data_IF_760633189473
#
_entry.id   IF_760633189473
#
_cell.length_a   1.000
_cell.length_b   1.000
_cell.length_c   1.000
_cell.angle_alpha   90.00
_cell.angle_beta   90.00
_cell.angle_gamma   90.00
#
_symmetry.space_group_name_H-M   'P 1'
#
loop_
_entity.id
_entity.type
_entity.pdbx_description
1 polymer ?
#
# COMPACT_ATOMS: atom_id res chain seq x y z
N UNK A 1 -18.18 -14.18 0.74
CA UNK A 1 -17.20 -13.38 -0.12
C UNK A 1 -17.65 -11.98 -0.95
N UNK A 2 -16.91 -11.23 -0.39
CA UNK A 2 -17.57 -9.85 -1.11
C UNK A 2 -16.46 -9.56 -2.35
N UNK A 3 -17.58 -9.36 -3.32
CA UNK A 3 -16.56 -9.19 -4.62
C UNK A 3 -17.58 -8.14 -5.62
N UNK A 4 -16.92 -6.89 -6.21
CA UNK A 4 -16.95 -6.27 -7.08
C UNK A 4 -16.02 -5.51 -7.64
N UNK A 5 -16.46 -5.19 -8.83
CA UNK A 5 -15.46 -4.55 -10.00
C UNK A 5 -15.96 -3.54 -10.49
N UNK A 6 -15.19 -2.66 -11.20
CA UNK A 6 -15.62 -1.23 -12.07
C UNK A 6 -14.81 -1.10 -13.29
N UNK A 7 -15.81 -0.38 -14.25
CA UNK A 7 -15.11 -0.79 -15.12
C UNK A 7 -15.58 0.80 -16.08
N UNK A 8 -15.39 1.15 -17.39
CA UNK A 8 -16.36 1.53 -18.51
C UNK A 8 -17.91 1.15 -18.37
N UNK A 9 -18.54 0.22 -18.07
CA UNK A 9 -19.78 -0.21 -17.87
C UNK A 9 -20.52 0.25 -16.41
N UNK A 10 -19.09 0.53 -15.53
CA UNK A 10 -19.97 0.77 -14.69
C UNK A 10 -19.70 -0.03 -13.18
N UNK A 11 -20.03 0.41 -11.97
CA UNK A 11 -19.90 -1.19 -10.80
C UNK A 11 -20.64 -2.25 -11.10
N UNK A 12 -20.06 -3.09 -10.46
CA UNK A 12 -20.77 -4.42 -10.97
C UNK A 12 -20.26 -5.41 -8.84
N UNK A 13 -21.23 -5.70 -8.82
CA UNK A 13 -21.14 -6.60 -7.53
C UNK A 13 -21.68 -8.24 -7.49
N UNK A 14 -20.75 -8.61 -7.29
CA UNK A 14 -21.31 -10.04 -7.59
C UNK A 14 -22.03 -11.04 -6.54
N UNK A 15 -23.00 -11.33 -7.17
CA UNK A 15 -24.36 -11.72 -6.23
C UNK A 15 -24.62 -11.29 -4.97
N UNK A 16 -24.98 -11.58 -3.58
CA UNK A 16 -25.16 -10.39 -2.51
C UNK A 16 -24.13 -9.83 -2.11
N UNK A 17 -22.97 -9.47 -2.91
CA UNK A 17 -22.08 -8.60 -2.13
C UNK A 17 -22.58 -7.46 -2.15
N UNK A 18 -23.65 -6.62 -2.99
CA UNK A 18 -23.69 -5.01 -2.50
C UNK A 18 -24.09 -4.62 -0.81
N UNK A 19 -24.61 -5.94 -0.45
CA UNK A 19 -25.09 -5.57 0.82
C UNK A 19 -24.31 -5.28 1.81
N UNK A 20 -22.97 -6.29 2.05
CA UNK A 20 -21.89 -6.82 2.12
C UNK A 20 -20.92 -6.05 1.76
N UNK A 21 -20.93 -4.99 1.22
CA UNK A 21 -19.88 -4.42 0.57
C UNK A 21 -19.64 -2.74 1.64
N UNK A 22 -20.53 -2.76 2.38
CA UNK A 22 -20.11 -2.02 3.60
C UNK A 22 -20.29 -2.24 4.96
N UNK A 23 -19.54 -3.79 4.77
CA UNK A 23 -18.88 -4.30 6.24
C UNK A 23 -17.32 -3.48 6.28
N UNK A 24 -17.28 -3.13 7.22
CA UNK A 24 -15.91 -2.50 7.43
C UNK A 24 -14.96 -3.64 8.10
N UNK A 25 -13.58 -3.89 7.50
CA UNK A 25 -12.96 -5.04 8.20
C UNK A 25 -11.63 -3.99 7.69
N UNK A 26 -10.66 -4.43 8.76
CA UNK A 26 -9.22 -4.49 8.37
C UNK A 26 -8.80 -4.68 7.25
N UNK A 27 -7.99 -3.87 6.54
CA UNK A 27 -7.12 -3.60 4.93
C UNK A 27 -6.24 -4.84 5.29
N UNK A 28 -5.47 -4.75 6.34
CA UNK A 28 -3.99 -4.99 6.98
C UNK A 28 -3.05 -4.67 5.83
N UNK A 29 -2.35 -5.00 4.93
CA UNK A 29 -0.92 -5.00 4.43
C UNK A 29 -1.92 -4.08 3.03
N UNK A 30 -3.07 -4.23 2.40
CA UNK A 30 -3.45 -3.78 1.63
C UNK A 30 -3.09 -1.55 2.17
N UNK A 31 -3.37 -1.22 3.01
CA UNK A 31 -3.31 -0.21 3.48
C UNK A 31 -1.66 0.33 3.21
N UNK A 32 -0.69 -0.19 2.92
CA UNK A 32 0.44 -0.05 2.54
C UNK A 32 0.21 0.94 1.21
N UNK A 33 -0.96 0.78 0.30
CA UNK A 33 -0.62 1.54 -0.92
C UNK A 33 -1.20 3.22 -0.44
N UNK A 34 -1.70 2.90 0.59
CA UNK A 34 -2.43 4.14 1.22
C UNK A 34 -1.51 5.01 1.88
N UNK A 35 -0.46 4.67 2.79
CA UNK A 35 0.11 5.00 3.32
C UNK A 35 1.73 5.08 2.42
N UNK A 36 2.10 4.48 1.19
CA UNK A 36 2.81 4.93 0.75
C UNK A 36 2.12 6.36 -0.93
N UNK A 37 0.98 6.51 -0.83
CA UNK A 37 0.32 7.37 -2.19
C UNK A 37 0.48 8.68 -0.55
N UNK A 38 0.02 8.80 1.05
CA UNK A 38 0.47 9.62 1.61
C UNK A 38 2.38 10.41 1.38
N UNK A 39 3.45 9.42 1.48
CA UNK A 39 4.36 9.73 0.91
C UNK A 39 4.47 10.51 -0.38
N UNK A 40 4.08 10.07 -1.36
CA UNK A 40 4.03 10.38 -2.61
C UNK A 40 3.65 12.29 -2.84
N UNK A 41 2.50 12.29 -1.93
CA UNK A 41 1.86 13.49 -1.68
C UNK A 41 2.61 13.97 -1.54
N UNK A 42 3.40 14.02 0.01
CA UNK A 42 4.24 14.58 0.45
C UNK A 42 5.86 15.33 -0.83
N UNK A 43 6.16 13.98 -0.90
CA UNK A 43 7.31 13.84 -2.22
C UNK A 43 6.76 15.33 -3.07
N UNK A 44 6.18 14.99 -3.53
CA UNK A 44 5.01 15.83 -4.68
C UNK A 44 5.53 17.27 -4.04
N UNK A 45 5.31 17.21 -2.80
CA UNK A 45 4.85 19.01 -2.74
C UNK A 45 6.26 19.46 -2.08
N UNK A 46 7.33 18.41 -1.65
CA UNK A 46 8.42 19.00 -1.52
C UNK A 46 8.53 18.85 0.00
N UNK A 47 8.08 18.39 0.40
CA UNK A 47 7.85 17.77 2.09
C UNK A 47 8.38 17.02 2.61
N UNK A 48 9.13 15.97 1.44
CA UNK A 48 9.87 14.66 1.57
C UNK A 48 11.07 14.69 -0.03
N UNK A 49 11.93 14.33 0.43
CA UNK A 49 13.28 13.82 -0.48
C UNK A 49 12.99 12.22 -0.57
N UNK A 50 12.82 11.34 -1.94
CA UNK A 50 13.10 9.57 -2.33
C UNK A 50 14.67 9.53 -1.72
N UNK A 51 15.41 10.12 -1.81
CA UNK A 51 16.71 10.08 -0.93
C UNK A 51 17.07 10.84 0.55
N UNK A 52 15.86 10.62 1.09
CA UNK A 52 16.22 11.51 2.38
C UNK A 52 16.79 10.23 3.24
N UNK A 53 17.73 10.23 4.14
CA UNK A 53 18.67 9.63 4.70
C UNK A 53 17.45 9.06 5.97
N UNK A 54 16.97 8.03 5.92
CA UNK A 54 15.71 7.93 6.99
C UNK A 54 15.85 8.52 8.30
N UNK A 55 17.43 8.42 8.92
CA UNK A 55 17.69 8.73 9.85
C UNK A 55 17.72 10.40 10.35
N UNK A 56 16.98 10.87 9.34
CA UNK A 56 17.09 12.48 9.37
C UNK A 56 16.16 12.67 10.30
N UNK A 57 14.80 12.11 10.45
CA UNK A 57 13.52 12.09 10.68
C UNK A 57 13.71 10.75 11.55
N UNK A 58 14.13 9.62 12.10
CA UNK A 58 13.89 8.84 12.59
C UNK A 58 15.53 8.89 13.71
N UNK A 59 16.42 9.60 13.89
CA UNK A 59 17.60 9.16 14.64
C UNK A 59 17.87 8.68 15.78
N UNK A 60 16.33 7.96 16.22
CA UNK A 60 16.75 6.54 17.08
C UNK A 60 16.98 5.12 16.51
N UNK A 61 17.23 5.81 15.14
CA UNK A 61 17.80 4.42 14.09
C UNK A 61 18.86 3.98 14.59
N UNK A 62 19.09 2.78 14.65
CA UNK A 62 20.43 2.01 15.36
C UNK A 62 21.08 2.86 14.00
N UNK A 63 23.03 3.10 14.32
CA UNK A 63 23.86 3.64 13.02
C UNK A 63 24.09 3.09 12.50
N UNK A 64 24.20 1.61 11.80
CA UNK A 64 24.09 0.87 10.80
C UNK A 64 23.12 1.12 9.75
N UNK A 65 21.76 1.76 10.30
CA UNK A 65 20.30 2.37 9.37
C UNK A 65 21.20 3.68 8.14
N UNK A 66 22.14 4.62 8.71
CA UNK A 66 22.77 5.26 8.21
C UNK A 66 22.75 5.24 6.36
N UNK A 67 22.75 4.03 5.67
CA UNK A 67 23.04 4.04 3.91
C UNK A 67 21.50 3.77 3.87
N UNK A 68 20.13 3.75 4.63
CA UNK A 68 18.94 3.28 4.44
C UNK A 68 18.55 5.10 4.10
N UNK A 69 17.59 4.92 2.82
CA UNK A 69 17.05 6.03 2.11
C UNK A 69 15.87 6.21 2.15
N UNK A 70 14.74 6.95 1.83
CA UNK A 70 13.04 6.70 1.97
C UNK A 70 12.42 5.65 0.91
N UNK A 71 13.51 5.87 0.00
CA UNK A 71 12.94 4.96 -1.42
C UNK A 71 13.29 3.88 -1.18
N UNK A 72 14.60 3.11 -0.35
CA UNK A 72 14.62 2.07 -0.08
C UNK A 72 13.34 1.29 0.61
N UNK A 73 12.51 2.14 1.70
CA UNK A 73 11.77 1.87 2.67
C UNK A 73 10.20 1.96 1.37
N UNK A 74 9.80 3.03 0.46
CA UNK A 74 9.11 2.77 -0.84
C UNK A 74 9.06 1.35 -1.39
N UNK A 75 9.74 0.91 -1.82
CA UNK A 75 9.95 -0.50 -2.69
C UNK A 75 10.95 -1.48 -2.27
N UNK A 76 10.44 -1.47 -0.82
CA UNK A 76 11.01 -3.02 0.17
C UNK A 76 12.62 -3.44 -0.37
N UNK A 77 13.50 -2.50 -0.78
CA UNK A 77 14.80 -2.63 -0.80
C UNK A 77 15.71 -2.10 0.21
N UNK A 78 15.31 -2.10 1.44
CA UNK A 78 15.76 -1.65 2.74
C UNK A 78 17.07 -2.52 3.45
N UNK A 79 16.88 -3.65 3.00
CA UNK A 79 17.33 -5.36 3.42
C UNK A 79 16.45 -5.13 5.41
N UNK A 80 15.97 -4.20 5.70
CA UNK A 80 15.18 -4.42 7.07
C UNK A 80 14.39 -5.60 7.55
N UNK A 81 14.41 -6.37 8.56
CA UNK A 81 13.40 -7.78 8.21
C UNK A 81 12.10 -7.71 8.40
N UNK A 82 11.19 -8.49 7.78
CA UNK A 82 9.61 -8.68 7.33
C UNK A 82 9.26 -9.14 8.58
N UNK A 83 9.51 -9.05 9.78
CA UNK A 83 8.98 -9.40 10.72
C UNK A 83 7.56 -8.66 11.50
N UNK A 84 6.70 -8.84 12.12
CA UNK A 84 5.91 -8.43 12.20
C UNK A 84 6.24 -6.89 13.21
N UNK A 85 5.92 -5.82 13.31
CA UNK A 85 5.98 -5.15 13.98
C UNK A 85 5.55 -4.81 15.16
N UNK A 86 6.61 -4.55 16.08
CA UNK A 86 6.52 -4.92 17.66
C UNK A 86 5.59 -3.97 18.34
N UNK A 87 5.24 -4.24 18.76
CA UNK A 87 3.54 -3.39 19.68
C UNK A 87 4.41 -1.76 20.19
N UNK A 88 3.18 -0.65 19.65
CA UNK A 88 3.89 0.65 20.32
C UNK A 88 4.19 1.85 19.44
N UNK A 89 4.06 2.80 19.48
CA UNK A 89 4.24 3.71 17.98
C UNK A 89 5.46 4.62 18.08
N UNK A 90 6.54 3.37 17.63
CA UNK A 90 8.25 4.04 17.45
C UNK A 90 8.75 3.35 18.29
N UNK A 91 8.64 3.09 19.67
CA UNK A 91 9.56 2.87 20.52
C UNK A 91 10.09 1.25 20.44
N UNK A 92 9.89 0.53 19.71
CA UNK A 92 10.83 -0.94 19.38
C UNK A 92 11.59 -0.41 17.51
N UNK A 93 11.66 0.95 17.09
CA UNK A 93 12.70 1.57 16.68
C UNK A 93 14.89 1.65 16.79
N UNK A 94 14.88 1.45 18.39
CA UNK A 94 15.89 1.52 19.16
C UNK A 94 16.21 0.18 19.20
N UNK A 95 15.64 -0.90 19.15
CA UNK A 95 15.82 -2.14 19.33
C UNK A 95 15.78 -3.37 18.01
N UNK A 96 16.21 -2.20 16.73
CA UNK A 96 15.79 -3.83 15.63
C UNK A 96 17.24 -3.71 15.46
N UNK A 97 16.71 -4.96 15.06
CA UNK A 97 17.90 -6.15 14.56
C UNK A 97 18.72 -5.69 13.13
N UNK A 98 19.79 -5.73 13.08
CA UNK A 98 20.88 -5.35 11.75
C UNK A 98 20.08 -5.88 10.45
N UNK A 99 20.11 -5.29 9.89
CA UNK A 99 19.67 -6.34 8.34
C UNK A 99 20.47 -6.95 7.74
N UNK A 100 19.60 -8.43 7.47
CA UNK A 100 20.87 -9.30 6.45
C UNK A 100 21.48 -8.97 4.87
N UNK A 101 21.13 -7.87 4.52
CA UNK A 101 21.26 -7.11 2.79
C UNK A 101 21.63 -6.06 3.20
N UNK A 102 22.58 -5.42 2.32
CA UNK A 102 22.58 -3.95 2.45
C UNK A 102 21.42 -3.26 1.42
N UNK A 103 21.29 -1.92 1.61
CA UNK A 103 20.01 -1.08 0.90
C UNK A 103 20.33 -0.80 -0.14
N UNK A 104 19.38 -1.63 -1.14
CA UNK A 104 19.38 -1.74 -2.85
C UNK A 104 19.65 -2.82 -3.23
N UNK A 105 20.12 -4.06 -2.56
CA UNK A 105 20.83 -4.85 -3.15
C UNK A 105 19.71 -6.14 -3.25
N UNK A 106 18.73 -6.15 -2.54
CA UNK A 106 17.65 -7.03 -2.84
C UNK A 106 16.49 -6.59 -2.32
N UNK A 107 15.26 -7.03 -2.74
CA UNK A 107 13.93 -6.75 -2.92
C UNK A 107 13.78 -7.96 -1.20
N UNK A 108 12.84 -7.45 -0.45
CA UNK A 108 12.84 -8.13 0.69
C UNK A 108 11.36 -7.02 1.33
N UNK A 109 10.16 -7.83 1.36
CA UNK A 109 9.41 -7.74 1.87
C UNK A 109 9.08 -7.23 3.59
N UNK A 110 8.95 -5.65 4.25
CA UNK A 110 9.31 -5.53 5.77
C UNK A 110 8.08 -4.69 5.69
N UNK A 111 7.39 -5.06 6.58
CA UNK A 111 6.39 -4.42 7.85
C UNK A 111 6.90 -3.49 8.40
N UNK A 112 8.18 -3.84 9.15
CA UNK A 112 8.92 -2.32 9.58
C UNK A 112 9.26 -1.23 9.01
N UNK A 113 9.57 -2.04 7.24
CA UNK A 113 9.90 -0.47 6.36
C UNK A 113 8.74 0.08 6.09
N UNK A 114 7.75 -0.34 6.25
CA UNK A 114 6.18 0.23 5.85
C UNK A 114 5.75 1.18 7.44
N UNK A 115 5.97 0.63 8.61
CA UNK A 115 6.03 0.90 9.97
C UNK A 115 6.70 2.67 9.97
N UNK A 116 8.37 2.69 9.48
CA UNK A 116 9.00 3.39 9.41
C UNK A 116 8.64 4.49 8.51
N UNK A 117 8.12 3.82 7.61
CA UNK A 117 7.61 4.84 6.38
C UNK A 117 6.52 5.96 6.52
N UNK A 118 5.65 5.36 7.88
CA UNK A 118 4.36 6.00 8.25
C UNK A 118 4.94 7.11 8.94
N UNK A 119 5.91 6.52 9.95
CA UNK A 119 6.57 7.86 10.93
C UNK A 119 6.89 9.09 10.20
N UNK A 120 7.90 8.51 9.16
CA UNK A 120 8.68 9.53 8.58
C UNK A 120 7.81 10.30 7.53
N UNK A 121 6.45 9.81 7.37
CA UNK A 121 5.44 11.29 6.73
C UNK A 121 5.06 11.70 7.51
N UNK A 122 4.77 10.95 9.06
CA UNK A 122 4.12 11.76 10.36
C UNK A 122 4.77 13.24 10.69
N UNK A 123 6.20 13.27 11.08
CA UNK A 123 6.77 13.87 11.33
C UNK A 123 7.95 15.11 10.33
N UNK A 124 7.54 14.50 9.03
CA UNK A 124 8.06 15.37 7.95
C UNK A 124 6.29 16.53 7.66
N UNK A 125 5.22 16.01 7.85
CA UNK A 125 4.01 16.61 7.74
C UNK A 125 3.57 17.10 9.33
N UNK A 126 4.18 16.80 9.96
CA UNK A 126 4.12 17.60 11.60
C UNK A 126 2.45 17.23 12.15
N UNK A 127 2.09 15.72 11.24
CA UNK A 127 0.96 15.45 12.24
C UNK A 127 0.70 14.04 11.31
N UNK A 128 -0.56 13.34 12.12
CA UNK A 128 -0.94 12.02 11.91
C UNK A 128 -1.14 11.32 10.64
N UNK A 129 -0.33 10.30 10.14
CA UNK A 129 -0.50 10.12 8.12
C UNK A 129 -2.44 9.77 8.61
N UNK A 130 -3.01 9.48 9.27
CA UNK A 130 -4.70 9.50 9.31
C UNK A 130 -4.94 11.18 8.58
N UNK A 131 -4.33 11.91 9.13
CA UNK A 131 -4.58 13.03 8.86
C UNK A 131 -4.63 13.49 6.72
N UNK A 132 -3.46 13.16 6.74
CA UNK A 132 -2.96 13.01 5.39
C UNK A 132 -4.04 12.19 4.58
N UNK A 133 -3.97 11.49 4.81
CA UNK A 133 -4.94 10.29 4.12
C UNK A 133 -6.49 10.76 4.27
N UNK A 134 -6.90 11.37 5.20
CA UNK A 134 -8.21 11.83 5.22
C UNK A 134 -8.52 12.71 4.63
N UNK A 135 -7.36 14.18 4.54
CA UNK A 135 -8.03 15.07 3.56
C UNK A 135 -7.38 14.98 2.14
N UNK A 136 -6.69 14.13 1.96
CA UNK A 136 -5.89 14.19 0.30
C UNK A 136 -6.26 12.96 0.00
N UNK A 137 -7.42 12.25 0.63
CA UNK A 137 -7.49 10.88 -0.37
C UNK A 137 -9.04 9.86 -0.12
N UNK A 138 -8.90 10.34 1.16
CA UNK A 138 -10.45 9.59 1.61
C UNK A 138 -11.64 10.66 1.52
N UNK A 139 -11.50 12.07 2.02
CA UNK A 139 -12.65 12.72 1.75
C UNK A 139 -12.74 12.96 0.13
N UNK A 140 -11.89 13.59 -0.73
CA UNK A 140 -11.98 13.76 -2.03
C UNK A 140 -12.54 12.73 -2.66
N UNK A 141 -11.71 11.27 -2.44
CA UNK A 141 -12.69 9.90 -2.98
C UNK A 141 -14.07 9.65 -2.75
N UNK A 142 -14.62 10.15 -1.63
CA UNK A 142 -15.94 9.26 -1.04
C UNK A 142 -15.96 8.47 -0.06
N UNK A 143 -14.34 8.04 0.22
CA UNK A 143 -14.12 6.65 1.37
C UNK A 143 -14.32 7.19 2.43
N UNK A 144 -15.92 7.43 2.89
CA UNK A 144 -16.50 7.98 4.46
C UNK A 144 -16.34 6.65 5.09
N UNK A 145 -16.37 5.56 5.34
CA UNK A 145 -15.87 4.13 5.72
C UNK A 145 -14.53 4.02 5.97
N UNK A 146 -13.85 4.39 5.52
CA UNK A 146 -12.33 4.47 5.16
C UNK A 146 -11.36 5.08 6.64
N UNK A 147 -11.10 4.45 7.53
CA UNK A 147 -10.35 5.62 8.27
C UNK A 147 -9.01 4.39 9.35
N UNK A 148 -8.12 5.18 9.52
CA UNK A 148 -7.55 4.62 10.27
C UNK A 148 -7.39 4.22 12.25
N UNK A 149 -6.91 3.18 12.25
CA UNK A 149 -7.37 2.79 13.70
C UNK A 149 -5.93 2.74 14.19
N UNK A 150 -6.43 2.60 15.89
CA UNK A 150 -5.11 1.88 16.41
C UNK A 150 -4.58 0.83 16.78
N UNK A 151 -4.14 0.19 16.34
CA UNK A 151 -4.21 -1.45 16.63
C UNK A 151 -2.77 -1.88 17.15
N UNK A 152 -2.51 -3.15 17.52
CA UNK A 152 -1.31 -3.28 18.35
C UNK A 152 -0.13 -2.75 17.89
N UNK A 153 0.33 -3.01 16.85
CA UNK A 153 1.68 -2.10 16.13
C UNK A 153 1.56 -1.04 15.29
N UNK A 154 0.33 -0.28 15.90
CA UNK A 154 0.33 1.18 15.17
C UNK A 154 -0.86 0.78 13.96
N UNK A 155 -1.09 2.70 13.57
CA UNK A 155 -2.62 2.65 13.64
C UNK A 155 -2.57 1.89 11.70
N UNK A 156 -3.72 1.10 11.94
CA UNK A 156 -4.40 0.25 10.67
C UNK A 156 -5.18 0.79 9.74
N UNK A 157 -5.20 0.52 8.89
CA UNK A 157 -6.46 0.87 7.98
C UNK A 157 -7.45 -0.10 7.95
N UNK A 158 -8.71 0.72 8.15
CA UNK A 158 -9.97 -0.31 8.49
C UNK A 158 -10.91 0.64 7.19
N UNK A 159 -11.90 -0.53 6.20
CA UNK A 159 -12.18 0.09 5.38
C UNK A 159 -13.45 -0.48 4.72
N UNK A 160 -14.19 -0.32 3.38
CA UNK A 160 -15.63 -1.50 2.84
C UNK A 160 -14.70 -2.00 2.24
N UNK A 161 -15.46 -2.68 1.10
CA UNK A 161 -15.12 -3.03 -0.27
C UNK A 161 -15.46 -1.90 -1.24
N UNK A 162 -16.95 -0.94 -1.00
CA UNK A 162 -17.45 0.48 -1.55
C UNK A 162 -16.19 0.92 -2.09
N UNK A 163 -15.28 1.07 -0.27
CA UNK A 163 -14.18 2.55 0.00
C UNK A 163 -12.90 1.76 -0.64
N UNK A 164 -12.70 1.03 -0.98
CA UNK A 164 -11.58 0.09 -1.61
C UNK A 164 -11.73 0.15 -3.00
N UNK A 165 -12.62 -0.32 -3.23
CA UNK A 165 -13.21 0.03 -5.03
C UNK A 165 -12.97 1.03 -5.51
N UNK A 166 -13.57 2.39 -4.61
CA UNK A 166 -13.31 3.77 -5.20
C UNK A 166 -12.32 4.11 -5.29
N UNK A 167 -11.25 3.58 -4.32
CA UNK A 167 -9.37 3.46 -4.27
C UNK A 167 -8.89 3.31 -5.47
N UNK A 168 -9.36 1.59 -5.99
CA UNK A 168 -8.79 1.33 -6.95
C UNK A 168 -9.33 1.61 -8.11
N UNK A 169 -10.56 2.45 -8.26
CA UNK A 169 -10.97 3.33 -9.19
C UNK A 169 -10.19 4.66 -9.88
N UNK A 170 -9.70 5.09 -8.42
CA UNK A 170 -8.74 6.87 -8.38
C UNK A 170 -7.62 6.45 -9.31
N UNK A 171 -7.20 5.29 -9.16
CA UNK A 171 -5.61 4.77 -9.14
C UNK A 171 -5.34 4.76 -10.56
N UNK A 172 -6.45 4.26 -11.72
CA UNK A 172 -6.65 4.39 -12.80
C UNK A 172 -7.39 5.13 -13.83
N UNK A 173 -8.41 6.08 -13.13
CA UNK A 173 -9.16 7.00 -13.83
C UNK A 173 -8.60 8.00 -13.95
N UNK A 174 -7.73 8.87 -13.06
CA UNK A 174 -6.56 9.63 -12.71
C UNK A 174 -7.51 10.57 -11.92
N UNK A 175 -8.31 9.75 -11.15
CA UNK A 175 -8.89 11.38 -9.87
C UNK A 175 -7.79 12.00 -9.02
N UNK A 176 -6.30 10.73 -8.96
CA UNK A 176 -5.06 11.17 -8.24
C UNK A 176 -4.76 12.60 -9.28
N UNK A 177 -4.69 12.94 -10.44
CA UNK A 177 -4.12 13.60 -11.04
C UNK A 177 -2.85 12.60 -12.10
N UNK A 178 -2.87 13.21 -13.38
CA UNK A 178 -1.73 11.88 -14.05
C UNK A 178 -0.82 12.13 -13.21
N UNK A 179 0.12 12.86 -12.52
CA UNK A 179 1.62 13.05 -12.24
C UNK A 179 1.90 12.17 -11.01
N UNK A 180 0.96 12.44 -10.13
CA UNK A 180 0.71 11.56 -8.69
C UNK A 180 0.17 9.62 -9.01
N UNK A 181 -0.35 9.82 -9.80
CA UNK A 181 -0.51 8.35 -10.74
C UNK A 181 0.52 7.46 -11.16
N UNK A 182 1.00 8.31 -12.01
CA UNK A 182 2.71 8.11 -12.94
C UNK A 182 3.56 8.00 -11.31
N UNK A 183 4.16 8.64 -10.65
CA UNK A 183 4.82 8.37 -9.70
C UNK A 183 4.22 7.12 -8.95
N UNK A 184 2.95 6.61 -8.59
CA UNK A 184 2.71 5.45 -7.92
C UNK A 184 2.92 3.85 -8.60
N UNK A 185 2.90 3.94 -9.91
CA UNK A 185 3.16 2.96 -10.88
C UNK A 185 4.85 3.09 -11.01
N UNK A 186 5.81 3.55 -10.33
CA UNK A 186 7.00 3.36 -10.73
C UNK A 186 7.50 2.60 -9.74
N UNK A 187 8.31 1.67 -10.69
CA UNK A 187 8.90 0.18 -9.89
C UNK A 187 10.11 1.04 -9.30
N UNK A 188 10.46 0.42 -8.17
CA UNK A 188 11.77 0.30 -7.56
C UNK A 188 12.85 0.09 -8.92
N UNK A 189 14.04 0.19 -8.48
CA UNK A 189 15.46 -0.09 -8.96
C UNK A 189 16.40 -0.84 -7.69
N UNK A 190 17.10 -2.01 -7.71
CA UNK A 190 18.04 -2.69 -7.05
C UNK A 190 19.31 -1.86 -7.57
N UNK A 191 20.56 -1.75 -7.32
CA UNK A 191 21.78 -1.36 -7.52
C UNK A 191 22.38 -1.52 -8.56
N UNK A 192 22.34 -2.87 -8.98
CA UNK A 192 22.32 -3.08 -10.50
C UNK A 192 21.62 -2.87 -11.76
N UNK A 193 20.65 -2.16 -11.30
CA UNK A 193 19.90 -1.50 -11.94
C UNK A 193 18.64 -2.58 -12.42
N UNK A 194 18.32 -3.41 -11.40
CA UNK A 194 16.90 -4.39 -12.06
C UNK A 194 15.68 -3.81 -11.34
N UNK A 195 14.92 -3.72 -11.94
CA UNK A 195 13.75 -3.51 -11.25
C UNK A 195 13.07 -4.34 -10.60
N UNK A 196 12.37 -3.37 -9.26
CA UNK A 196 11.74 -4.45 -8.48
C UNK A 196 10.49 -4.78 -8.70
N UNK A 197 9.86 -6.28 -8.45
CA UNK A 197 8.00 -5.79 -8.47
C UNK A 197 7.26 -5.21 -7.75
N UNK A 198 7.95 -4.48 -7.38
CA UNK A 198 6.92 -3.69 -6.72
C UNK A 198 7.23 -2.00 -6.92
N UNK A 199 5.58 -1.22 -6.71
CA UNK A 199 5.83 0.20 -6.92
C UNK A 199 5.92 0.96 -5.40
N UNK A 200 4.77 2.10 -5.42
CA UNK A 200 4.70 2.81 -4.35
C UNK A 200 3.05 1.89 -3.38
N UNK A 201 3.80 0.62 -2.53
CA UNK A 201 2.71 0.15 -1.96
C UNK A 201 1.84 -0.29 -2.52
N UNK A 202 2.48 -0.88 -3.33
CA UNK A 202 1.78 -2.28 -4.67
C UNK A 202 2.48 -2.76 -5.23
N UNK A 203 2.40 -4.27 -5.27
CA UNK A 203 2.56 -5.47 -6.26
C UNK A 203 2.83 -4.95 -7.77
N UNK A 204 3.29 -5.18 -8.57
CA UNK A 204 3.70 -5.35 -10.01
C UNK A 204 2.75 -6.54 -10.44
N UNK A 205 1.90 -6.99 -11.20
CA UNK A 205 1.59 -8.07 -11.79
C UNK A 205 1.55 -8.05 -13.32
N UNK A 206 2.73 -8.95 -13.77
CA UNK A 206 2.75 -8.94 -15.41
C UNK A 206 1.40 -9.43 -15.85
N UNK A 207 1.08 -8.36 -17.20
CA UNK A 207 -0.05 -9.54 -18.18
C UNK A 207 0.36 -8.64 -19.45
N UNK A 208 -0.20 -9.50 -20.69
CA UNK A 208 -0.20 -9.41 -21.55
C UNK A 208 -0.53 -7.83 -22.39
N UNK A 209 -1.15 -7.37 -22.07
CA UNK A 209 -1.72 -5.65 -22.65
C UNK A 209 -0.92 -4.66 -21.51
N UNK A 210 -0.29 -4.86 -20.48
CA UNK A 210 0.30 -4.43 -19.49
C UNK A 210 0.49 -4.42 -18.02
N UNK A 211 1.05 -4.03 -16.86
CA UNK A 211 1.02 -4.63 -15.47
C UNK A 211 -0.25 -3.68 -15.08
N UNK A 212 -0.88 -5.01 -14.21
CA UNK A 212 -2.12 -4.54 -13.51
C UNK A 212 -0.97 -4.16 -12.05
N UNK A 213 -1.32 -3.14 -10.89
CA UNK A 213 -0.82 -2.98 -9.58
C UNK A 213 -2.17 -3.55 -8.61
N UNK A 214 -1.63 -4.19 -7.57
CA UNK A 214 -2.14 -4.94 -6.61
C UNK A 214 -1.44 -5.22 -5.38
N UNK A 215 -2.48 -5.10 -4.36
CA UNK A 215 -2.08 -5.40 -3.10
C UNK A 215 -2.99 -6.51 -2.18
N UNK A 216 -2.02 -7.74 -1.51
CA UNK A 216 -2.72 -8.24 -0.68
C UNK A 216 -2.98 -8.19 0.68
N UNK A 217 -4.11 -8.00 1.73
CA UNK A 217 -3.82 -7.55 2.84
C UNK A 217 -4.35 -8.75 3.77
N UNK A 218 -3.60 -9.32 4.92
CA UNK A 218 -4.37 -10.75 5.75
C UNK A 218 -4.19 -10.35 7.43
N UNK A 219 -5.28 -10.37 7.46
CA UNK A 219 -5.78 -10.42 8.98
C UNK A 219 -5.86 -12.09 9.21
N UNK A 220 -6.51 -12.15 10.15
CA UNK A 220 -7.01 -13.97 11.07
C UNK A 220 -8.47 -13.99 10.52
N UNK A 221 -8.13 -14.53 9.47
CA UNK A 221 -9.59 -15.20 9.00
C UNK A 221 -10.18 -14.29 7.47
N UNK A 222 -9.38 -13.33 7.45
CA UNK A 222 -9.49 -12.24 6.70
C UNK A 222 -8.47 -12.21 5.78
N UNK A 223 -9.03 -12.17 4.31
CA UNK A 223 -8.17 -11.29 3.28
C UNK A 223 -9.04 -10.61 2.53
N UNK A 224 -8.25 -9.07 2.60
CA UNK A 224 -9.08 -8.28 1.21
C UNK A 224 -7.48 -8.34 -0.05
N UNK A 225 -8.26 -8.25 -1.22
CA UNK A 225 -7.57 -8.46 -2.46
C UNK A 225 -7.93 -7.35 -2.92
N UNK A 226 -7.25 -6.20 -3.21
CA UNK A 226 -7.34 -4.78 -4.25
C UNK A 226 -6.63 -5.17 -5.29
N UNK A 227 -7.02 -5.07 -6.74
CA UNK A 227 -6.21 -4.62 -8.18
C UNK A 227 -6.76 -3.84 -8.99
N UNK A 228 -5.77 -2.68 -9.55
CA UNK A 228 -6.21 -2.09 -10.98
C UNK A 228 -5.25 -2.42 -12.07
N UNK A 229 -5.87 -2.65 -13.21
CA UNK A 229 -5.33 -2.71 -14.09
C UNK A 229 -5.82 -1.71 -14.98
N UNK A 230 -4.53 -0.54 -15.20
CA UNK A 230 -4.55 0.76 -16.41
C UNK A 230 -4.93 0.32 -17.85
N UNK A 231 -4.26 -0.91 -18.27
CA UNK A 231 -4.08 -1.51 -19.67
C UNK A 231 -5.67 -1.76 -20.10
N UNK A 232 -6.79 -2.61 -19.22
CA UNK A 232 -8.08 -2.78 -19.53
C UNK A 232 -8.83 -1.59 -18.64
N UNK A 233 -8.66 -0.77 -18.20
CA UNK A 233 -9.10 0.49 -17.53
C UNK A 233 -10.32 -0.55 -16.70
N UNK A 234 -9.97 -1.38 -15.75
CA UNK A 234 -10.69 -2.24 -14.65
C UNK A 234 -10.11 -1.82 -13.32
N UNK A 235 -10.99 -2.21 -12.25
CA UNK A 235 -10.52 -2.63 -11.36
C UNK A 235 -11.16 -3.23 -10.29
N UNK A 236 -10.53 -3.87 -9.13
CA UNK A 236 -11.82 -5.03 -8.44
C UNK A 236 -10.95 -4.69 -7.28
N UNK A 237 -12.14 -5.48 -6.17
CA UNK A 237 -12.17 -5.57 -5.09
C UNK A 237 -12.50 -6.77 -4.83
N UNK A 238 -11.62 -7.93 -3.83
CA UNK A 238 -12.35 -9.10 -3.20
C UNK A 238 -11.90 -9.25 -1.84
N UNK A 239 -12.86 -9.27 -0.25
CA UNK A 239 -12.79 -9.47 0.75
C UNK A 239 -13.36 -10.88 0.78
N UNK A 240 -12.58 -11.67 1.35
CA UNK A 240 -13.16 -13.43 1.52
C UNK A 240 -12.87 -13.59 3.44
N UNK A 241 -14.13 -14.13 3.95
CA UNK A 241 -13.74 -14.52 5.34
C UNK A 241 -12.86 -16.07 5.05
N UNK A 242 -11.22 -15.88 5.28
CA UNK A 242 -10.50 -16.73 4.60
C UNK A 242 -8.87 -16.69 5.54
N UNK A 243 -8.33 -17.01 5.56
CA UNK A 243 -6.79 -17.17 5.56
C UNK A 243 -6.26 -17.36 4.70
N UNK A 244 -6.56 -18.28 3.30
CA UNK A 244 -6.64 -18.51 2.30
C UNK A 244 -6.19 -17.02 1.08
N UNK A 245 -5.31 -16.36 0.71
CA UNK A 245 -5.61 -15.57 -0.45
C UNK A 245 -5.84 -15.93 -1.67
N UNK A 246 -5.55 -17.33 -2.08
CA UNK A 246 -5.64 -17.28 -3.40
C UNK A 246 -6.64 -17.20 -4.50
N UNK A 247 -8.25 -17.74 -3.54
CA UNK A 247 -9.59 -17.61 -4.35
C UNK A 247 -9.97 -16.16 -4.38
N UNK A 248 -9.25 -15.26 -3.60
CA UNK A 248 -9.57 -13.78 -3.58
C UNK A 248 -8.77 -13.19 -4.65
N UNK A 249 -7.14 -13.18 -5.02
CA UNK A 249 -6.41 -13.30 -5.80
C UNK A 249 -6.51 -13.97 -7.21
N UNK A 250 -7.23 -14.89 -7.31
CA UNK A 250 -7.59 -15.63 -8.76
C UNK A 250 -8.70 -15.23 -9.02
N UNK A 251 -10.19 -14.44 -8.65
CA UNK A 251 -11.12 -13.94 -8.66
C UNK A 251 -10.44 -12.51 -8.90
N UNK A 252 -9.81 -11.59 -8.18
CA UNK A 252 -9.67 -10.19 -8.75
C UNK A 252 -8.52 -10.32 -10.06
N UNK A 253 -7.69 -10.95 -10.28
CA UNK A 253 -6.85 -11.18 -11.20
C UNK A 253 -7.58 -11.62 -12.91
N UNK A 254 -8.88 -12.26 -12.49
CA UNK A 254 -9.87 -12.76 -13.34
C UNK A 254 -10.86 -11.79 -13.88
N UNK A 255 -11.34 -11.02 -13.20
CA UNK A 255 -12.11 -9.63 -13.43
C UNK A 255 -11.48 -8.29 -13.83
N UNK A 256 -9.98 -8.13 -13.27
CA UNK A 256 -9.09 -7.20 -14.10
C UNK A 256 -8.78 -7.70 -15.41
N UNK A 257 -9.01 -9.04 -16.04
CA UNK A 257 -8.28 -9.38 -17.56
C UNK A 257 -7.10 -9.66 -17.40
N UNK A 258 -6.33 -10.34 -15.89
CA UNK A 258 -5.56 -10.62 -15.72
C UNK A 258 -5.67 -12.86 -15.71
N UNK A 259 -5.71 -13.01 -17.06
CA UNK A 259 -5.56 -14.56 -16.65
C UNK A 259 -4.44 -14.80 -17.23
N UNK A 260 -3.94 -15.80 -16.63
CA UNK A 260 -2.38 -16.71 -17.37
C UNK A 260 -2.74 -18.23 -16.83
#
# INVERSE_FOLDING_TARGET
MTAGYANAAGVTWLGDAAEEAETVVSIAAAGRWIVATCVAILVRQGDLDPNLPVRTLLPELPAWAAPIRLHHLIHHTSGLPGEAVPAGRGDWIEGLSRPEAEPGTVFSDSDIGYACLAILAERAAGRPVAEIAQKHLFTPLGMASTQFRAGPSGDEVWSTARDMLRWAEAMHIGALGPRLTAVLRQPGKLRDGAFVPYAWGSHILPGERGPAFAHTGRSPGCVTFVIASPATATSAIVIALTDDPEPAESLGKQLVGLTG
#
